data_IF_061829877077
#
_entry.id   IF_061829877077
#
_cell.length_a   1.000
_cell.length_b   1.000
_cell.length_c   1.000
_cell.angle_alpha   90.00
_cell.angle_beta   90.00
_cell.angle_gamma   90.00
#
_symmetry.space_group_name_H-M   'P 1'
#
loop_
_entity.id
_entity.type
_entity.pdbx_description
1 polymer ?
#
# COMPACT_ATOMS: atom_id res chain seq x y z
N UNK A 1 0.52 1.86 -11.58
CA UNK A 1 1.19 0.93 -10.56
C UNK A 1 1.79 1.91 -9.47
N UNK A 2 0.90 2.12 -7.91
CA UNK A 2 1.97 3.00 -6.94
C UNK A 2 2.75 2.35 -6.10
N UNK A 3 3.47 2.75 -5.74
CA UNK A 3 4.29 1.58 -4.92
C UNK A 3 4.91 2.94 -3.75
N UNK A 4 4.46 2.14 -2.38
CA UNK A 4 4.64 3.47 -1.50
C UNK A 4 5.13 2.45 0.07
N UNK A 5 5.94 3.29 0.64
CA UNK A 5 6.60 3.04 1.73
C UNK A 5 5.32 2.69 2.75
N UNK A 6 5.62 1.98 3.90
CA UNK A 6 4.27 1.65 4.22
C UNK A 6 4.67 1.77 5.88
N UNK A 7 5.86 1.24 6.30
CA UNK A 7 6.66 2.26 7.73
C UNK A 7 5.78 3.84 7.43
N UNK A 8 5.17 3.47 8.77
CA UNK A 8 4.66 5.08 9.42
C UNK A 8 4.31 5.91 8.39
N UNK A 9 3.79 5.86 6.95
CA UNK A 9 3.49 6.55 6.22
C UNK A 9 1.99 7.05 7.14
N UNK A 10 1.75 8.08 7.57
CA UNK A 10 0.65 8.73 7.37
C UNK A 10 -0.50 8.99 5.93
N UNK A 11 -0.39 8.95 5.13
CA UNK A 11 -1.24 9.13 4.28
C UNK A 11 -1.48 7.96 3.15
N UNK A 12 -1.61 6.94 3.84
CA UNK A 12 -1.89 5.47 3.44
C UNK A 12 -3.57 5.23 2.87
N UNK A 13 -4.09 5.67 3.73
CA UNK A 13 -5.51 6.19 3.41
C UNK A 13 -5.63 6.81 2.19
N UNK A 14 -5.62 8.02 2.26
CA UNK A 14 -5.50 8.81 1.25
C UNK A 14 -4.94 8.36 -0.14
N UNK A 15 -3.63 7.87 -0.22
CA UNK A 15 -3.27 6.92 -1.69
C UNK A 15 -4.10 6.01 -1.79
N UNK A 16 -5.44 5.22 -0.91
CA UNK A 16 -5.87 4.48 -1.61
C UNK A 16 -6.74 5.10 -2.23
N UNK A 17 -7.91 5.94 -1.21
CA UNK A 17 -8.64 6.92 -1.95
C UNK A 17 -8.91 7.29 -3.29
N UNK A 18 -7.17 7.96 -3.72
CA UNK A 18 -6.96 8.58 -5.63
C UNK A 18 -6.63 7.32 -5.85
N UNK A 19 -5.99 6.28 -5.78
CA UNK A 19 -5.79 5.27 -6.40
C UNK A 19 -6.61 4.39 -6.90
N UNK A 20 -8.06 4.04 -5.89
CA UNK A 20 -8.98 3.58 -6.56
C UNK A 20 -10.22 4.81 -8.06
N UNK A 21 -9.76 6.08 -7.24
CA UNK A 21 -10.42 7.28 -8.41
C UNK A 21 -10.23 6.78 -9.77
N UNK A 22 -8.63 6.43 -9.69
CA UNK A 22 -7.38 6.36 -10.98
C UNK A 22 -7.59 4.39 -11.56
N UNK A 23 -8.57 4.12 -10.74
CA UNK A 23 -8.09 2.49 -11.12
C UNK A 23 -6.62 1.84 -10.97
N UNK A 24 -5.64 2.49 -9.96
CA UNK A 24 -3.98 2.27 -10.00
C UNK A 24 -4.22 0.93 -9.04
N UNK A 25 -3.40 0.05 -9.19
CA UNK A 25 -2.84 -0.64 -8.22
C UNK A 25 -2.14 -0.26 -7.44
N UNK A 26 -1.78 -0.33 -6.35
CA UNK A 26 -1.19 0.19 -5.29
C UNK A 26 -0.46 -0.99 -4.82
N UNK A 27 0.90 -1.18 -4.64
CA UNK A 27 1.77 -1.85 -3.05
C UNK A 27 2.40 -1.48 -1.88
N UNK A 28 1.99 -1.50 -1.09
CA UNK A 28 2.45 -0.87 -0.12
C UNK A 28 3.65 -1.86 0.25
N UNK A 29 4.87 -1.23 0.68
CA UNK A 29 6.28 -1.96 0.87
C UNK A 29 6.83 -1.86 2.12
N UNK A 30 7.54 -2.87 3.44
CA UNK A 30 7.28 -2.59 4.72
C UNK A 30 8.28 -3.39 5.20
N UNK A 31 9.63 -3.02 6.27
CA UNK A 31 10.61 -3.64 6.91
C UNK A 31 10.00 -4.69 8.03
N UNK A 32 8.59 -4.49 8.10
CA UNK A 32 7.87 -5.05 9.47
C UNK A 32 6.33 -5.61 8.45
N UNK A 33 5.56 -6.40 9.81
CA UNK A 33 4.49 -6.67 9.75
C UNK A 33 3.24 -5.43 9.49
N UNK A 34 2.14 -5.74 8.10
CA UNK A 34 1.33 -4.86 7.67
C UNK A 34 0.05 -5.88 7.73
N UNK A 35 -0.61 -5.18 8.24
CA UNK A 35 -2.05 -5.73 8.33
C UNK A 35 -2.40 -6.10 6.33
N UNK A 36 -2.85 -7.06 6.02
CA UNK A 36 -2.96 -7.25 4.85
C UNK A 36 -4.51 -6.53 4.67
N UNK A 37 -4.52 -6.19 3.10
CA UNK A 37 -5.74 -5.56 2.66
C UNK A 37 -6.81 -6.79 2.25
N UNK A 38 -8.06 -6.49 2.03
CA UNK A 38 -9.03 -7.24 1.68
C UNK A 38 -9.22 -6.88 -0.52
N UNK A 39 -8.62 -5.56 -0.35
CA UNK A 39 -9.08 -4.70 -1.93
C UNK A 39 -7.54 -5.72 -2.98
N UNK A 40 -8.66 -6.34 -4.00
CA UNK A 40 -7.40 -7.28 -5.16
C UNK A 40 -6.65 -5.98 -5.51
N UNK A 41 -6.48 -4.63 -5.16
CA UNK A 41 -6.26 -3.86 -5.97
C UNK A 41 -4.39 -3.42 -5.27
N UNK A 42 -4.95 -4.10 -3.98
CA UNK A 42 -3.62 -3.60 -2.95
C UNK A 42 -2.77 -4.96 -2.78
N UNK A 43 -1.80 -4.83 -2.55
CA UNK A 43 -0.70 -5.82 -2.28
C UNK A 43 0.20 -4.92 -1.41
N UNK A 44 0.27 -6.11 -0.03
CA UNK A 44 1.35 -5.64 0.72
C UNK A 44 2.26 -7.03 0.92
N UNK A 45 3.97 -6.01 0.62
CA UNK A 45 5.08 -6.74 0.36
C UNK A 45 5.79 -6.30 1.85
N UNK A 46 6.67 -7.34 2.20
CA UNK A 46 7.44 -7.49 3.46
C UNK A 46 8.71 -7.37 2.91
N UNK A 47 9.38 -6.69 2.86
CA UNK A 47 10.81 -6.92 3.06
C UNK A 47 11.91 -7.05 3.95
N UNK A 48 12.77 -7.50 4.00
CA UNK A 48 14.02 -7.50 4.71
C UNK A 48 14.93 -6.44 3.87
N UNK A 49 15.49 -5.53 5.31
CA UNK A 49 16.39 -4.57 5.10
C UNK A 49 17.95 -5.14 4.86
#
# INVERSE_FOLDING_TARGET
>A
MIYVDADACPVKAEILKVAERHAFEVTFVANSGLRPSRDPMVKNVIVSA
#
